data_IF_132470217560
#
_entry.id   IF_132470217560
#
_cell.length_a   1.000
_cell.length_b   1.000
_cell.length_c   1.000
_cell.angle_alpha   90.00
_cell.angle_beta   90.00
_cell.angle_gamma   90.00
#
_symmetry.space_group_name_H-M   'P 1'
#
loop_
_entity.id
_entity.type
_entity.pdbx_description
1 polymer ?
#
# COMPACT_ATOMS: atom_id res chain seq x y z
N UNK A 1 10.31 34.94 26.36
CA UNK A 1 10.67 33.83 25.89
C UNK A 1 9.48 33.15 26.10
N UNK A 2 8.13 32.31 24.89
CA UNK A 2 7.47 31.77 24.89
C UNK A 2 7.18 30.32 24.51
N UNK A 3 7.49 29.40 25.35
CA UNK A 3 8.27 28.05 24.92
C UNK A 3 6.55 27.57 24.47
N UNK A 4 6.45 27.38 22.96
CA UNK A 4 5.52 26.53 22.27
C UNK A 4 5.44 25.06 23.26
N UNK A 5 4.03 24.75 23.63
CA UNK A 5 4.20 23.32 23.96
C UNK A 5 4.54 22.31 22.82
N UNK A 6 5.16 21.70 23.14
CA UNK A 6 5.09 20.35 22.22
C UNK A 6 3.76 19.80 22.36
N UNK A 7 2.75 19.63 21.34
CA UNK A 7 1.73 18.17 21.31
C UNK A 7 2.17 17.04 21.42
N UNK A 8 2.05 16.33 22.69
CA UNK A 8 2.18 15.12 22.56
C UNK A 8 1.16 14.72 22.48
N UNK A 9 0.93 14.26 21.08
CA UNK A 9 -0.39 12.94 20.54
C UNK A 9 -0.67 12.10 21.55
N UNK A 10 -1.44 12.27 22.49
CA UNK A 10 -1.56 11.40 23.29
C UNK A 10 -2.91 9.91 23.01
N UNK A 11 -1.44 9.15 22.63
CA UNK A 11 -2.21 8.14 21.90
C UNK A 11 -2.80 7.01 22.97
N UNK A 12 -3.79 6.38 22.65
CA UNK A 12 -4.65 5.52 23.67
C UNK A 12 -3.38 4.02 23.83
N UNK A 13 -3.55 4.26 25.10
CA UNK A 13 -2.85 2.49 25.12
C UNK A 13 -3.42 1.49 24.88
N UNK A 14 -2.87 0.97 23.94
CA UNK A 14 -3.00 -0.57 23.33
C UNK A 14 -2.39 -1.76 24.42
N UNK A 15 -2.98 -2.55 25.21
CA UNK A 15 -2.43 -3.54 25.88
C UNK A 15 -2.30 -4.30 25.49
N UNK A 16 -3.03 -5.08 24.17
CA UNK A 16 -2.56 -5.81 22.99
C UNK A 16 -1.63 -5.43 21.76
N UNK A 17 -0.47 -6.39 21.46
CA UNK A 17 -0.03 -5.76 20.31
C UNK A 17 0.62 -6.58 19.02
N UNK A 18 0.58 -6.43 18.17
CA UNK A 18 0.76 -7.36 17.25
C UNK A 18 1.93 -6.88 16.60
N UNK A 19 3.00 -8.17 16.29
CA UNK A 19 4.80 -8.11 15.61
C UNK A 19 4.09 -8.79 14.36
N UNK A 20 4.96 -8.89 13.47
CA UNK A 20 5.39 -9.56 12.17
C UNK A 20 6.64 -10.41 11.81
N UNK A 21 7.07 -11.30 11.82
CA UNK A 21 8.28 -11.84 11.42
C UNK A 21 7.89 -12.88 10.23
N UNK A 22 9.35 -12.80 9.58
CA UNK A 22 8.74 -14.24 8.35
C UNK A 22 9.73 -15.24 8.42
N UNK A 23 9.92 -16.31 8.09
CA UNK A 23 10.18 -17.44 7.81
C UNK A 23 11.58 -17.06 7.43
N UNK A 24 12.01 -16.53 6.39
CA UNK A 24 13.26 -16.25 5.62
C UNK A 24 13.58 -14.49 5.51
N UNK A 25 14.74 -14.10 5.60
CA UNK A 25 14.51 -12.66 4.67
C UNK A 25 14.46 -12.39 3.49
N UNK A 26 14.82 -13.27 2.57
CA UNK A 26 14.69 -12.95 1.28
C UNK A 26 14.25 -14.39 0.43
N UNK A 27 13.36 -14.16 -1.19
CA UNK A 27 12.62 -15.20 -1.39
C UNK A 27 12.97 -14.97 -2.63
N UNK A 28 12.75 -15.87 -3.45
CA UNK A 28 12.36 -15.52 -5.08
C UNK A 28 10.74 -15.14 -5.56
N UNK A 29 11.02 -14.41 -6.18
CA UNK A 29 9.97 -14.50 -7.43
C UNK A 29 8.79 -15.18 -7.94
N UNK A 30 7.55 -15.22 -7.20
CA UNK A 30 6.82 -15.85 -6.80
C UNK A 30 6.44 -17.52 -5.80
N UNK A 31 7.76 -17.60 -5.13
CA UNK A 31 7.64 -18.62 -3.72
C UNK A 31 6.82 -18.13 -3.07
N UNK A 32 6.08 -19.08 -2.19
CA UNK A 32 5.58 -19.04 -0.71
C UNK A 32 6.34 -17.91 0.16
N UNK A 33 5.49 -16.78 0.62
CA UNK A 33 6.50 -16.40 1.76
C UNK A 33 5.03 -17.03 3.02
N UNK A 34 6.15 -17.24 4.66
CA UNK A 34 5.40 -17.75 5.42
C UNK A 34 5.67 -16.56 6.28
N UNK A 35 4.41 -16.13 7.04
CA UNK A 35 4.45 -15.03 7.91
C UNK A 35 4.11 -15.50 8.96
N UNK A 36 5.07 -15.35 10.55
CA UNK A 36 4.49 -15.48 11.86
C UNK A 36 3.61 -13.88 12.31
N UNK A 37 2.63 -14.19 12.86
CA UNK A 37 1.86 -12.98 13.97
C UNK A 37 2.13 -13.40 15.07
N UNK A 38 3.08 -12.56 15.99
CA UNK A 38 2.63 -12.77 17.03
C UNK A 38 2.23 -11.49 18.05
N UNK A 39 0.94 -12.14 18.95
CA UNK A 39 0.19 -11.32 19.62
C UNK A 39 0.52 -11.21 20.95
N UNK A 40 0.79 -10.05 21.54
CA UNK A 40 1.12 -10.29 23.06
C UNK A 40 0.21 -9.32 23.80
N UNK A 41 -0.15 -9.53 24.88
CA UNK A 41 -1.04 -8.78 25.86
C UNK A 41 0.52 -8.62 27.15
N UNK A 42 0.81 -7.04 26.88
CA UNK A 42 1.87 -6.84 27.91
C UNK A 42 1.10 -6.01 29.21
N UNK A 43 -0.31 -6.29 29.26
CA UNK A 43 -0.90 -5.87 30.96
C UNK A 43 -0.10 -6.96 31.58
N UNK A 44 0.41 -6.68 33.39
CA UNK A 44 0.48 -7.60 33.76
C UNK A 44 -0.66 -8.42 34.81
N UNK A 45 -1.87 -8.41 34.48
CA UNK A 45 -2.61 -8.58 36.03
C UNK A 45 -4.07 -8.38 35.09
N UNK A 46 -4.34 -7.86 34.03
CA UNK A 46 -5.59 -8.06 33.06
C UNK A 46 -5.42 -9.89 32.28
N UNK A 47 -7.03 -9.67 31.84
CA UNK A 47 -6.78 -10.77 30.64
C UNK A 47 -7.45 -9.84 29.46
N UNK A 48 -6.75 -9.48 27.82
CA UNK A 48 -7.77 -9.15 26.94
C UNK A 48 -8.03 -9.75 26.24
N UNK A 49 -9.56 -10.09 25.54
CA UNK A 49 -9.61 -10.18 24.27
C UNK A 49 -9.31 -10.28 23.07
N UNK A 50 -8.71 -11.43 22.08
CA UNK A 50 -8.84 -10.89 20.65
C UNK A 50 -9.19 -11.70 19.98
N UNK A 51 -9.70 -11.17 18.77
CA UNK A 51 -10.52 -12.73 17.93
C UNK A 51 -9.23 -12.85 17.44
N UNK A 52 -8.97 -14.48 16.79
CA UNK A 52 -7.73 -15.04 16.00
C UNK A 52 -9.15 -15.72 14.70
N UNK A 53 -8.23 -15.90 14.04
CA UNK A 53 -8.52 -16.65 12.72
C UNK A 53 -8.78 -17.79 12.78
N UNK A 54 -10.09 -18.63 12.19
CA UNK A 54 -10.47 -19.53 12.20
C UNK A 54 -10.63 -20.23 10.93
N UNK A 55 -11.94 -20.98 10.41
CA UNK A 55 -12.10 -21.59 9.14
C UNK A 55 -13.00 -20.03 8.08
N UNK A 56 -12.43 -18.99 8.58
CA UNK A 56 -13.30 -17.87 7.41
C UNK A 56 -12.99 -18.04 6.11
N UNK A 57 -13.91 -18.18 5.57
CA UNK A 57 -14.11 -18.14 4.11
C UNK A 57 -15.15 -16.61 3.30
N UNK A 58 -15.65 -16.14 3.61
CA UNK A 58 -16.24 -15.10 3.68
C UNK A 58 -16.18 -13.82 4.68
N UNK A 59 -16.67 -12.60 4.02
CA UNK A 59 -16.71 -11.53 5.11
C UNK A 59 -15.61 -10.24 5.25
N UNK A 60 -15.14 -10.03 6.29
CA UNK A 60 -13.98 -9.35 6.48
C UNK A 60 -12.62 -9.95 6.88
N UNK A 61 -11.55 -9.55 6.42
CA UNK A 61 -10.15 -10.22 7.15
C UNK A 61 -10.22 -9.69 7.66
N UNK A 62 -9.45 -10.25 8.95
CA UNK A 62 -8.97 -9.70 10.35
C UNK A 62 -7.56 -9.25 10.17
N UNK A 63 -6.76 -9.84 9.24
CA UNK A 63 -5.61 -9.44 9.34
C UNK A 63 -5.26 -9.28 7.76
N UNK A 64 -4.86 -7.86 7.48
CA UNK A 64 -4.61 -7.04 6.11
C UNK A 64 -3.21 -6.97 6.10
N UNK A 65 -2.60 -7.34 4.41
CA UNK A 65 -0.85 -6.88 4.18
C UNK A 65 -0.94 -5.53 4.02
N UNK A 66 -0.27 -4.88 4.10
CA UNK A 66 0.55 -3.56 3.20
C UNK A 66 1.91 -3.46 3.08
N UNK A 67 2.29 -3.14 1.83
CA UNK A 67 3.67 -3.31 1.50
C UNK A 67 4.13 -1.87 1.17
N UNK A 68 4.43 -1.16 1.40
CA UNK A 68 5.64 0.17 1.38
C UNK A 68 7.14 -0.26 0.74
N UNK A 69 7.27 1.10 -0.17
CA UNK A 69 8.71 1.16 -0.44
C UNK A 69 9.60 0.98 0.36
N UNK A 70 11.10 0.71 -0.13
CA UNK A 70 12.41 0.72 0.23
C UNK A 70 12.84 2.26 0.69
N UNK A 71 12.90 3.15 0.52
CA UNK A 71 13.03 4.49 0.61
C UNK A 71 13.05 5.12 1.75
N UNK A 72 13.83 5.65 1.97
CA UNK A 72 13.46 6.64 3.29
C UNK A 72 13.46 8.31 3.18
N UNK A 73 13.58 8.58 2.09
CA UNK A 73 12.67 9.64 1.73
C UNK A 73 10.92 10.02 1.34
N UNK A 74 10.74 8.86 1.50
CA UNK A 74 9.23 9.09 1.54
C UNK A 74 8.59 7.62 2.03
N UNK A 75 7.17 7.91 2.73
CA UNK A 75 6.71 6.26 3.07
C UNK A 75 5.56 6.06 2.26
N UNK A 76 5.70 5.44 1.05
CA UNK A 76 4.63 4.88 -0.25
C UNK A 76 4.49 4.22 0.09
N UNK A 77 2.99 3.55 0.16
CA UNK A 77 2.14 2.49 0.32
C UNK A 77 1.98 2.15 -0.87
N UNK A 78 2.89 1.04 -1.54
CA UNK A 78 2.78 0.58 -2.77
C UNK A 78 1.44 -0.23 -3.29
N UNK A 79 1.46 -1.48 -1.94
CA UNK A 79 0.00 -1.73 -2.12
C UNK A 79 -0.55 -2.68 -0.90
N UNK A 80 -2.19 -2.78 -0.83
CA UNK A 80 -2.75 -3.09 0.28
C UNK A 80 -3.63 -4.42 -0.51
N UNK A 81 -3.62 -5.34 0.88
CA UNK A 81 -4.89 -6.07 0.46
C UNK A 81 -5.70 -6.27 0.71
N UNK A 82 -6.79 -6.60 -0.24
CA UNK A 82 -8.42 -6.47 0.44
C UNK A 82 -8.64 -7.11 1.02
N UNK A 83 -8.93 -6.65 1.87
CA UNK A 83 -9.96 -6.60 3.08
C UNK A 83 -11.47 -7.29 2.83
N UNK A 84 -11.30 -7.79 1.70
CA UNK A 84 -13.08 -9.05 1.86
C UNK A 84 -12.04 -10.34 1.17
N UNK A 85 -12.73 -10.80 1.79
CA UNK A 85 -12.20 -12.57 1.57
C UNK A 85 -13.59 -13.18 0.49
N UNK A 86 -12.47 -13.64 -0.62
CA UNK A 86 -13.61 -13.74 -1.71
C UNK A 86 -12.88 -15.22 -2.19
N UNK A 87 -13.34 -16.28 -1.42
CA UNK A 87 -12.88 -17.69 -1.13
C UNK A 87 -14.14 -18.43 -1.36
N UNK A 88 -13.50 -19.94 -2.59
CA UNK A 88 -14.58 -20.80 -2.63
C UNK A 88 -14.84 -21.78 -2.19
N UNK A 89 -15.11 -21.55 -0.67
CA UNK A 89 -15.25 -22.80 0.16
C UNK A 89 -16.69 -22.48 0.55
N UNK A 90 -17.40 -23.67 0.99
CA UNK A 90 -18.94 -23.77 1.36
C UNK A 90 -18.93 -23.32 2.55
N UNK A 91 -17.97 -24.20 3.65
CA UNK A 91 -18.48 -23.96 5.13
C UNK A 91 -18.30 -22.52 5.79
N UNK A 92 -19.41 -22.38 5.93
CA UNK A 92 -19.36 -21.37 7.58
C UNK A 92 -18.49 -20.84 7.60
N UNK A 93 -17.56 -19.60 7.74
CA UNK A 93 -16.36 -19.81 8.19
C UNK A 93 -16.56 -18.61 9.51
N UNK A 94 -15.92 -19.19 10.68
CA UNK A 94 -15.75 -18.02 12.10
C UNK A 94 -14.75 -17.62 12.50
N UNK A 95 -14.63 -16.64 13.23
CA UNK A 95 -13.64 -16.12 14.29
C UNK A 95 -13.92 -16.53 15.39
N UNK A 96 -13.02 -16.57 16.30
CA UNK A 96 -12.97 -16.75 18.03
C UNK A 96 -12.07 -16.13 18.38
N UNK A 97 -13.08 -15.81 19.83
CA UNK A 97 -12.49 -15.04 20.63
C UNK A 97 -11.96 -15.90 21.53
N UNK A 98 -10.51 -15.39 21.74
CA UNK A 98 -9.48 -15.87 22.53
C UNK A 98 -9.26 -14.45 23.80
N UNK A 99 -9.30 -14.72 25.52
CA UNK A 99 -8.64 -13.73 26.04
C UNK A 99 -7.50 -14.31 26.39
N UNK A 100 -6.33 -13.42 26.57
CA UNK A 100 -5.04 -13.58 26.69
C UNK A 100 -4.53 -13.23 28.20
N UNK A 101 -3.97 -13.98 28.40
CA UNK A 101 -4.08 -14.05 29.64
C UNK A 101 -2.90 -12.65 30.14
N UNK A 102 -2.65 -12.42 31.46
CA UNK A 102 -1.71 -11.43 31.26
C UNK A 102 -0.27 -11.92 31.47
N UNK A 103 0.60 -10.92 30.35
CA UNK A 103 2.02 -11.49 29.51
C UNK A 103 2.08 -12.50 28.81
N UNK A 104 0.62 -13.31 28.50
CA UNK A 104 0.66 -14.24 27.12
C UNK A 104 0.54 -13.19 25.88
N UNK A 105 1.81 -14.76 25.16
CA UNK A 105 2.14 -14.60 24.20
C UNK A 105 1.48 -15.74 22.78
N UNK A 106 0.88 -15.34 21.64
CA UNK A 106 0.40 -16.43 20.98
C UNK A 106 1.18 -16.28 19.39
N UNK A 107 1.15 -17.39 18.88
CA UNK A 107 1.59 -16.92 17.23
C UNK A 107 0.50 -17.60 16.14
N UNK A 108 0.02 -16.77 15.56
CA UNK A 108 -0.52 -17.67 14.17
C UNK A 108 0.41 -17.38 13.03
N UNK A 109 -0.12 -18.43 12.03
CA UNK A 109 0.41 -18.19 10.87
C UNK A 109 0.05 -17.83 9.43
N UNK A 110 0.66 -17.10 8.48
CA UNK A 110 0.12 -16.47 7.39
C UNK A 110 0.64 -17.03 6.12
N UNK A 111 0.46 -17.27 5.12
CA UNK A 111 0.74 -17.58 3.64
C UNK A 111 0.46 -16.41 3.06
N UNK A 112 1.69 -15.53 2.46
CA UNK A 112 1.28 -14.67 0.72
C UNK A 112 1.87 -16.41 -0.06
N UNK A 113 0.70 -15.16 -1.29
CA UNK A 113 1.06 -16.34 -2.52
C UNK A 113 1.49 -18.28 -2.10
N UNK A 114 0.61 -18.63 -1.32
CA UNK A 114 -0.03 -19.83 -1.60
C UNK A 114 -0.97 -20.28 -2.50
N UNK A 115 -1.17 -20.12 -3.43
CA UNK A 115 -2.14 -20.08 -4.31
C UNK A 115 -2.58 -21.17 -4.91
N UNK A 116 -1.77 -22.56 -4.46
CA UNK A 116 -1.93 -24.03 -4.58
C UNK A 116 -3.07 -24.28 -3.49
N UNK A 117 -2.90 -23.69 -1.76
CA UNK A 117 -4.13 -23.80 -0.97
C UNK A 117 -5.31 -22.63 -1.35
N UNK A 118 -4.82 -21.40 -1.44
CA UNK A 118 -5.55 -20.51 -1.22
C UNK A 118 -6.86 -20.74 -1.88
N UNK A 119 -6.75 -21.84 -3.29
CA UNK A 119 -8.55 -22.06 -3.82
C UNK A 119 -9.00 -23.67 -2.91
N UNK A 120 -7.88 -24.08 -2.07
CA UNK A 120 -8.48 -25.41 -1.86
C UNK A 120 -9.44 -25.42 -0.81
N UNK A 121 -10.89 -26.24 -0.35
CA UNK A 121 -11.68 -26.15 0.22
C UNK A 121 -11.12 -26.84 1.42
N UNK A 122 -10.17 -27.45 1.73
CA UNK A 122 -9.80 -27.73 3.27
C UNK A 122 -8.48 -27.33 3.90
N UNK A 123 -8.35 -26.36 3.79
CA UNK A 123 -7.22 -25.33 4.46
C UNK A 123 -7.66 -24.10 5.24
N UNK A 124 -7.65 -23.92 6.15
CA UNK A 124 -7.52 -22.68 6.75
C UNK A 124 -7.73 -21.38 6.13
N UNK A 125 -8.57 -21.48 5.37
CA UNK A 125 -8.57 -19.87 4.06
C UNK A 125 -8.64 -18.26 4.60
N UNK A 126 -8.52 -18.48 5.82
CA UNK A 126 -8.42 -16.88 6.54
C UNK A 126 -6.88 -16.97 6.53
N UNK A 127 -5.85 -17.63 6.35
CA UNK A 127 -4.54 -17.85 6.60
C UNK A 127 -3.99 -17.55 5.70
N UNK A 128 -4.34 -17.38 4.13
CA UNK A 128 -4.18 -17.18 2.96
C UNK A 128 -3.93 -15.34 2.64
N UNK A 129 -3.07 -14.94 2.07
CA UNK A 129 -3.08 -14.03 1.99
C UNK A 129 -2.52 -13.52 0.34
N UNK A 130 -3.47 -12.46 -0.24
CA UNK A 130 -2.58 -12.12 -1.89
C UNK A 130 -2.93 -10.47 -1.87
N UNK A 131 -2.09 -9.56 -2.36
CA UNK A 131 -2.22 -8.05 -2.92
C UNK A 131 -3.39 -8.12 -4.34
N UNK A 132 -3.94 -9.51 -4.94
CA UNK A 132 -4.21 -9.51 -5.86
C UNK A 132 -3.57 -8.75 -6.93
N UNK A 133 -2.30 -8.67 -6.86
CA UNK A 133 -1.40 -8.33 -7.89
C UNK A 133 0.08 -8.78 -7.53
N UNK A 134 0.88 -8.91 -8.54
CA UNK A 134 2.27 -10.05 -8.28
C UNK A 134 3.20 -8.68 -7.75
N UNK A 135 3.46 -9.27 -6.69
CA UNK A 135 4.93 -8.95 -6.08
C UNK A 135 6.30 -9.32 -6.71
N UNK A 136 6.80 -8.07 -7.84
CA UNK A 136 8.06 -8.41 -8.07
C UNK A 136 9.11 -8.45 -7.46
N UNK A 137 10.33 -8.51 -7.98
CA UNK A 137 11.54 -8.34 -7.61
C UNK A 137 11.65 -7.30 -6.70
N UNK A 138 12.15 -6.74 -6.21
CA UNK A 138 12.21 -6.07 -4.93
C UNK A 138 12.74 -5.76 -3.30
N UNK A 139 12.91 -5.00 -2.87
CA UNK A 139 12.53 -4.49 -1.47
C UNK A 139 11.59 -3.68 -0.38
N UNK A 140 10.35 -4.41 0.01
CA UNK A 140 9.02 -4.16 0.33
C UNK A 140 9.75 -3.33 2.13
N UNK A 141 8.61 -2.87 2.69
CA UNK A 141 8.58 -3.04 4.06
C UNK A 141 6.94 -3.61 4.10
N UNK A 142 6.75 -4.56 4.83
CA UNK A 142 5.92 -5.06 5.18
C UNK A 142 5.06 -4.45 6.43
N UNK A 143 4.08 -4.39 6.56
CA UNK A 143 3.20 -4.63 8.27
C UNK A 143 1.76 -5.44 7.73
N UNK A 144 1.18 -5.88 8.74
CA UNK A 144 -0.02 -6.46 9.06
C UNK A 144 -0.99 -5.49 9.69
N UNK A 145 -2.07 -5.27 9.23
CA UNK A 145 -3.17 -4.60 10.07
C UNK A 145 -4.21 -5.59 10.82
N UNK A 146 -4.87 -5.48 12.03
CA UNK A 146 -5.23 -6.19 12.59
C UNK A 146 -6.87 -4.93 13.20
N UNK A 147 -7.95 -5.83 12.15
CA UNK A 147 -8.72 -5.04 11.70
C UNK A 147 -10.36 -5.78 12.22
N UNK A 148 -10.73 -6.23 13.51
CA UNK A 148 -12.27 -6.23 13.89
C UNK A 148 -13.72 -5.80 13.32
N UNK A 149 -13.48 -4.61 13.20
CA UNK A 149 -14.48 -3.50 12.99
C UNK A 149 -14.94 -4.33 11.89
N UNK A 150 -16.61 -4.17 12.07
CA UNK A 150 -17.53 -4.69 11.19
C UNK A 150 -17.44 -6.35 10.98
N UNK A 151 -16.72 -6.86 12.27
CA UNK A 151 -17.36 -8.78 12.60
C UNK A 151 -17.82 -8.46 13.62
N UNK A 152 -19.05 -8.95 13.87
CA UNK A 152 -20.40 -9.16 15.00
C UNK A 152 -19.27 -9.51 16.80
N UNK A 153 -18.67 -10.43 16.07
CA UNK A 153 -17.86 -10.84 17.41
C UNK A 153 -16.66 -9.40 17.85
N UNK A 154 -16.06 -8.80 17.06
CA UNK A 154 -15.34 -8.33 17.31
C UNK A 154 -16.22 -6.53 17.66
N UNK A 155 -16.74 -6.47 17.36
CA UNK A 155 -18.00 -4.98 17.72
C UNK A 155 -18.65 -5.36 19.08
N UNK A 156 -18.79 -6.80 19.72
CA UNK A 156 -18.87 -7.16 20.73
C UNK A 156 -18.02 -6.86 21.92
N UNK A 157 -16.73 -6.78 21.32
CA UNK A 157 -15.42 -6.74 22.71
C UNK A 157 -14.76 -5.84 22.15
N UNK A 158 -15.30 -4.92 21.31
CA UNK A 158 -14.31 -3.55 21.12
C UNK A 158 -15.31 -2.36 21.22
N UNK A 159 -14.92 -0.94 21.17
CA UNK A 159 -15.44 -0.03 21.17
C UNK A 159 -14.32 1.33 20.20
N UNK A 160 -14.77 1.55 19.27
CA UNK A 160 -14.03 1.74 18.08
C UNK A 160 -13.73 3.39 18.20
N UNK A 161 -12.77 4.07 18.15
CA UNK A 161 -12.39 5.14 18.28
C UNK A 161 -11.46 5.67 16.84
N UNK A 162 -11.81 7.51 16.47
CA UNK A 162 -11.08 8.15 15.40
C UNK A 162 -9.76 8.85 16.06
N UNK A 163 -8.69 8.69 15.61
CA UNK A 163 -6.94 8.60 16.17
C UNK A 163 -6.69 10.21 16.78
N UNK A 164 -8.11 10.75 16.32
CA UNK A 164 -8.20 12.45 16.56
C UNK A 164 -9.71 12.72 17.84
N UNK A 165 -9.87 12.14 17.73
CA UNK A 165 -11.30 12.02 19.01
C UNK A 165 -10.86 12.53 20.11
N UNK A 166 -11.57 13.64 20.86
CA UNK A 166 -11.30 13.74 21.90
C UNK A 166 -11.83 13.53 22.73
N UNK A 167 -13.11 12.88 23.14
CA UNK A 167 -13.54 12.36 24.51
C UNK A 167 -14.15 10.86 23.65
N UNK A 168 -13.88 9.89 24.30
CA UNK A 168 -13.50 8.77 24.36
C UNK A 168 -15.09 7.95 25.30
N UNK A 169 -15.98 7.09 24.76
CA UNK A 169 -16.99 6.85 25.42
C UNK A 169 -16.70 6.00 26.44
N UNK A 170 -17.30 5.98 27.57
CA UNK A 170 -16.96 5.14 28.48
C UNK A 170 -17.73 3.76 28.88
N UNK A 171 -16.98 2.69 28.38
CA UNK A 171 -17.07 1.58 28.17
C UNK A 171 -16.56 0.31 28.68
N UNK A 172 -16.93 -1.05 29.02
CA UNK A 172 -16.49 -2.29 29.42
C UNK A 172 -15.82 -3.15 28.36
N UNK A 173 -15.74 -2.51 27.36
CA UNK A 173 -14.98 -3.05 25.85
C UNK A 173 -13.55 -2.60 25.78
N UNK A 174 -12.52 -3.16 25.07
CA UNK A 174 -11.48 -2.68 25.02
C UNK A 174 -11.29 -1.49 23.92
N UNK A 175 -10.42 -0.54 24.10
CA UNK A 175 -10.57 0.39 22.47
C UNK A 175 -9.87 0.16 21.52
N UNK A 176 -10.29 0.11 20.13
CA UNK A 176 -9.38 0.18 18.94
C UNK A 176 -9.42 1.12 18.06
N UNK A 177 -8.73 1.61 17.39
CA UNK A 177 -8.64 2.32 16.42
C UNK A 177 -9.72 1.75 15.09
N UNK A 178 -10.68 2.46 14.62
CA UNK A 178 -11.31 2.38 13.50
C UNK A 178 -10.32 1.88 12.06
N UNK A 179 -9.17 3.06 12.27
CA UNK A 179 -8.49 2.21 10.98
C UNK A 179 -7.44 0.69 11.27
N UNK A 180 -7.69 -0.08 12.94
CA UNK A 180 -7.17 -1.04 13.30
C UNK A 180 -5.51 -1.11 14.20
N UNK A 181 -5.63 -1.93 14.11
CA UNK A 181 -3.43 -1.54 15.18
C UNK A 181 -2.80 -2.26 13.73
N UNK A 182 -1.63 -1.65 13.74
CA UNK A 182 -0.73 -1.91 13.02
C UNK A 182 0.90 -2.67 13.37
N UNK A 183 0.89 -3.35 12.77
CA UNK A 183 2.07 -3.62 13.47
C UNK A 183 3.48 -3.19 13.31
N UNK A 184 4.39 -3.77 13.61
CA UNK A 184 6.23 -3.25 13.15
C UNK A 184 5.91 -3.96 11.76
N UNK A 185 6.81 -3.08 11.16
CA UNK A 185 7.27 -3.38 9.74
C UNK A 185 8.25 -4.32 9.53
N UNK A 186 8.13 -5.23 8.90
CA UNK A 186 9.60 -6.33 8.58
C UNK A 186 9.93 -6.04 7.05
N UNK A 187 11.01 -6.03 6.55
CA UNK A 187 11.84 -5.65 5.67
C UNK A 187 11.66 -7.33 4.51
N UNK A 188 11.43 -7.21 3.97
CA UNK A 188 11.13 -8.58 2.80
C UNK A 188 11.54 -7.96 1.02
N UNK A 189 12.70 -8.74 1.05
CA UNK A 189 13.38 -8.77 -0.06
C UNK A 189 13.18 -10.05 -1.00
N UNK A 190 12.48 -9.73 -2.46
CA UNK A 190 12.45 -10.55 -3.47
C UNK A 190 13.23 -10.47 -4.20
N UNK A 191 14.06 -11.74 -4.61
CA UNK A 191 15.03 -11.47 -5.99
C UNK A 191 14.77 -12.14 -7.12
N UNK A 192 15.11 -11.30 -8.56
CA UNK A 192 14.64 -11.84 -9.27
C UNK A 192 15.36 -13.18 -9.82
N UNK A 193 14.50 -14.24 -10.34
CA UNK A 193 14.56 -14.93 -11.07
C UNK A 193 15.22 -15.03 -12.50
N UNK A 194 17.13 -15.95 -12.75
CA UNK A 194 17.74 -15.98 -13.64
C UNK A 194 16.64 -16.68 -14.52
N UNK A 195 15.27 -17.44 -14.30
CA UNK A 195 14.36 -17.92 -15.30
C UNK A 195 14.22 -17.03 -16.52
N UNK A 196 14.01 -17.40 -17.72
CA UNK A 196 12.83 -17.23 -18.63
C UNK A 196 11.67 -16.75 -18.83
N UNK A 197 11.20 -17.60 -17.74
CA UNK A 197 9.45 -17.96 -17.46
C UNK A 197 9.04 -18.29 -16.25
N UNK A 198 8.44 -17.11 -15.55
CA UNK A 198 8.52 -17.50 -14.10
C UNK A 198 6.91 -17.33 -13.73
N UNK A 199 6.12 -18.18 -13.03
CA UNK A 199 4.82 -18.49 -12.18
C UNK A 199 4.97 -17.26 -11.07
N UNK A 200 3.79 -16.34 -11.02
CA UNK A 200 4.03 -15.59 -10.35
C UNK A 200 2.23 -15.76 -10.03
N UNK A 201 1.59 -15.32 -8.97
CA UNK A 201 0.45 -15.49 -8.88
C UNK A 201 -0.67 -16.08 -9.65
N UNK A 202 0.26 -17.65 -10.04
CA UNK A 202 -0.71 -18.11 -11.12
C UNK A 202 -0.28 -17.72 -12.65
N UNK A 203 0.18 -16.67 -12.88
CA UNK A 203 0.38 -15.95 -13.64
C UNK A 203 1.96 -16.39 -14.50
N UNK A 204 1.93 -17.05 -15.72
CA UNK A 204 3.32 -17.14 -16.47
C UNK A 204 3.34 -15.97 -17.03
N UNK A 205 4.67 -15.49 -16.85
CA UNK A 205 5.94 -14.25 -17.39
C UNK A 205 6.69 -14.78 -18.56
N UNK A 206 7.21 -14.03 -19.29
CA UNK A 206 7.58 -14.25 -20.18
C UNK A 206 8.62 -13.17 -20.13
N UNK A 207 9.88 -13.20 -19.60
CA UNK A 207 10.75 -12.29 -19.15
C UNK A 207 11.93 -12.28 -20.75
N UNK A 208 12.11 -11.17 -21.24
CA UNK A 208 12.68 -10.53 -22.23
C UNK A 208 13.84 -9.65 -21.95
N UNK A 209 14.92 -9.45 -22.76
CA UNK A 209 16.05 -8.33 -22.13
C UNK A 209 16.23 -7.98 -23.32
N UNK A 210 16.51 -6.18 -23.22
CA UNK A 210 17.44 -5.16 -24.62
C UNK A 210 19.12 -5.17 -23.98
N UNK A 211 19.42 -6.07 -22.91
CA UNK A 211 20.65 -5.82 -22.28
C UNK A 211 20.46 -4.83 -21.27
N UNK A 212 19.56 -4.04 -20.74
CA UNK A 212 19.36 -3.20 -20.14
C UNK A 212 18.40 -2.97 -19.03
N UNK A 213 17.24 -3.40 -19.27
CA UNK A 213 16.19 -4.02 -19.10
C UNK A 213 15.42 -5.21 -18.98
N UNK A 214 14.28 -5.59 -18.08
CA UNK A 214 13.88 -6.85 -18.47
C UNK A 214 12.60 -6.59 -18.13
N UNK A 215 11.74 -7.14 -19.10
CA UNK A 215 10.50 -6.94 -19.68
C UNK A 215 9.61 -8.32 -19.32
N UNK A 216 8.76 -8.33 -18.68
CA UNK A 216 7.94 -9.44 -18.27
C UNK A 216 5.94 -9.53 -18.83
N UNK A 217 5.95 -9.88 -19.85
CA UNK A 217 5.14 -9.91 -20.87
C UNK A 217 4.17 -11.36 -20.21
N UNK A 218 2.95 -11.15 -20.10
CA UNK A 218 1.86 -12.08 -20.28
C UNK A 218 1.48 -12.99 -21.28
N UNK A 219 2.40 -12.90 -22.38
CA UNK A 219 2.24 -13.83 -23.72
C UNK A 219 3.70 -13.99 -24.56
N UNK A 220 3.87 -15.37 -24.66
CA UNK A 220 5.16 -15.65 -25.39
C UNK A 220 5.26 -14.88 -27.02
N UNK A 221 5.48 -13.64 -27.44
CA UNK A 221 6.47 -13.20 -27.78
C UNK A 221 7.40 -13.21 -28.54
N UNK A 222 7.43 -12.91 -30.10
CA UNK A 222 8.86 -12.85 -30.74
C UNK A 222 9.67 -11.79 -30.34
N UNK A 223 9.52 -10.35 -29.98
CA UNK A 223 10.01 -9.38 -29.79
C UNK A 223 9.47 -8.80 -28.36
N UNK A 224 10.02 -7.61 -28.39
CA UNK A 224 9.30 -6.80 -27.02
C UNK A 224 8.72 -5.97 -27.76
N UNK A 225 7.52 -5.83 -26.46
CA UNK A 225 6.70 -4.47 -26.60
C UNK A 225 6.36 -4.16 -25.24
N UNK A 226 5.74 -2.88 -25.38
CA UNK A 226 5.59 -1.89 -24.43
C UNK A 226 3.80 -1.52 -24.39
N UNK A 227 3.10 -2.48 -24.95
CA UNK A 227 1.78 -2.36 -24.85
C UNK A 227 1.11 -3.29 -23.61
N UNK A 228 -0.25 -3.40 -23.28
CA UNK A 228 -1.27 -3.77 -22.37
C UNK A 228 -0.52 -5.20 -21.93
N UNK A 229 -0.19 -6.18 -22.79
CA UNK A 229 0.72 -7.08 -22.60
C UNK A 229 2.29 -7.24 -21.44
N UNK A 230 3.21 -6.15 -21.90
CA UNK A 230 4.16 -5.89 -21.05
C UNK A 230 3.62 -5.06 -19.79
N UNK A 231 3.65 -6.47 -18.48
CA UNK A 231 3.15 -6.12 -17.33
C UNK A 231 4.06 -5.46 -16.49
N UNK A 232 5.40 -5.90 -16.66
CA UNK A 232 6.46 -5.35 -15.27
C UNK A 232 7.96 -5.09 -16.40
N UNK A 233 8.16 -4.01 -16.05
CA UNK A 233 9.90 -3.42 -16.67
C UNK A 233 10.46 -3.85 -15.80
N UNK A 234 11.77 -3.84 -14.80
CA UNK A 234 12.64 -3.56 -14.02
C UNK A 234 13.76 -3.60 -14.80
N UNK A 235 14.95 -2.77 -13.91
CA UNK A 235 16.55 -2.70 -13.84
C UNK A 235 17.26 -3.73 -13.21
N UNK A 236 16.48 -4.89 -12.08
CA UNK A 236 17.12 -5.44 -11.34
C UNK A 236 17.53 -6.73 -12.27
N UNK A 237 18.69 -7.05 -11.78
CA UNK A 237 19.43 -8.27 -12.54
C UNK A 237 19.40 -9.30 -11.48
N UNK A 238 19.70 -11.34 -11.90
CA UNK A 238 18.72 -12.00 -11.58
C UNK A 238 19.43 -12.47 -10.17
N UNK A 239 19.27 -13.04 -9.57
CA UNK A 239 19.59 -12.87 -8.23
C UNK A 239 19.73 -12.15 -6.87
N UNK A 240 19.33 -10.65 -7.53
CA UNK A 240 19.37 -9.63 -6.94
C UNK A 240 17.78 -9.09 -6.83
N UNK A 241 17.75 -8.43 -5.90
CA UNK A 241 16.49 -7.53 -5.29
C UNK A 241 16.30 -6.16 -5.01
N UNK A 242 17.27 -5.37 -5.59
CA UNK A 242 17.38 -3.82 -6.08
C UNK A 242 19.00 -3.83 -7.31
N UNK A 243 18.79 -2.74 -7.42
CA UNK A 243 20.20 -2.16 -8.44
C UNK A 243 20.03 -0.39 -7.84
N UNK A 244 21.47 -0.48 -8.67
CA UNK A 244 21.64 1.07 -8.66
C UNK A 244 20.57 1.95 -9.80
N UNK A 245 19.85 3.28 -9.50
CA UNK A 245 19.35 3.71 -10.25
C UNK A 245 18.26 3.27 -11.00
N UNK A 246 17.84 1.92 -9.74
CA UNK A 246 16.12 1.16 -9.89
C UNK A 246 15.58 2.10 -11.22
N UNK A 247 15.05 1.30 -12.11
CA UNK A 247 13.87 1.49 -12.65
C UNK A 247 12.75 0.42 -12.85
N UNK A 248 11.61 0.86 -12.46
CA UNK A 248 10.56 -0.41 -12.26
C UNK A 248 9.31 0.05 -12.52
N UNK A 249 8.55 -0.28 -13.51
CA UNK A 249 7.15 -0.15 -14.05
C UNK A 249 6.38 -1.36 -13.69
N UNK A 250 5.17 -1.19 -13.43
CA UNK A 250 3.90 -1.95 -13.54
C UNK A 250 2.82 -1.32 -14.43
N UNK A 251 2.28 -2.57 -14.86
CA UNK A 251 0.96 -2.46 -15.68
C UNK A 251 0.33 -3.01 -14.92
N UNK A 252 -0.71 -3.35 -13.94
CA UNK A 252 -2.41 -3.53 -14.02
C UNK A 252 -3.38 -3.38 -14.51
N UNK A 253 -3.53 -4.25 -15.82
CA UNK A 253 -4.88 -3.61 -16.92
C UNK A 253 -5.72 -3.69 -15.90
N UNK A 254 -6.85 -2.33 -15.99
CA UNK A 254 -7.92 -1.74 -15.02
C UNK A 254 -7.59 -1.85 -13.46
N UNK A 255 -6.75 -1.76 -13.42
CA UNK A 255 -6.57 -1.83 -11.27
C UNK A 255 -5.71 -0.33 -11.62
N UNK A 256 -4.12 -0.06 -11.91
CA UNK A 256 -3.56 0.85 -11.65
C UNK A 256 -1.96 0.48 -12.51
N UNK A 257 -1.47 1.36 -13.05
CA UNK A 257 0.02 1.29 -13.27
C UNK A 257 0.56 2.26 -12.46
N UNK A 258 2.20 1.79 -12.09
CA UNK A 258 2.68 1.92 -11.31
C UNK A 258 4.28 2.24 -11.75
N UNK A 259 5.17 3.37 -12.10
CA UNK A 259 6.46 3.88 -12.02
C UNK A 259 7.16 4.03 -10.84
N UNK A 260 8.63 3.59 -10.81
CA UNK A 260 9.30 4.66 -10.01
C UNK A 260 10.75 4.31 -10.33
N UNK A 261 11.42 5.72 -10.39
CA UNK A 261 12.75 6.27 -10.62
C UNK A 261 13.53 6.22 -9.53
N UNK A 262 14.87 6.09 -9.36
CA UNK A 262 15.34 6.24 -7.89
C UNK A 262 16.74 7.05 -8.40
N UNK A 263 17.06 7.50 -6.65
CA UNK A 263 18.01 8.09 -6.82
C UNK A 263 19.67 6.26 -6.77
N UNK A 264 21.06 7.07 -6.72
CA UNK A 264 21.85 5.52 -6.30
C UNK A 264 21.58 5.56 -5.36
N UNK A 265 21.37 5.58 -3.84
CA UNK A 265 21.16 5.44 -2.77
C UNK A 265 19.93 4.68 -2.50
N UNK A 266 19.28 4.44 -3.59
CA UNK A 266 17.76 3.83 -3.63
C UNK A 266 16.45 4.57 -2.48
N UNK A 267 16.85 5.94 -2.62
CA UNK A 267 15.66 6.90 -2.25
C UNK A 267 14.69 7.11 -3.70
N UNK A 268 13.72 7.86 -3.59
CA UNK A 268 13.00 7.98 -4.69
C UNK A 268 13.26 9.21 -5.35
N UNK A 269 13.38 9.32 -6.68
CA UNK A 269 13.40 10.25 -7.01
C UNK A 269 11.97 10.81 -8.18
N UNK A 270 11.47 9.88 -8.61
CA UNK A 270 10.50 10.16 -9.19
C UNK A 270 9.27 8.53 -8.53
N UNK A 271 8.26 8.95 -8.13
CA UNK A 271 7.12 8.02 -7.83
C UNK A 271 5.88 8.31 -8.65
N UNK A 272 4.87 7.39 -9.36
CA UNK A 272 4.02 7.75 -10.34
C UNK A 272 2.96 6.00 -9.57
N UNK A 273 1.50 6.52 -9.45
CA UNK A 273 0.55 5.56 -9.07
C UNK A 273 -0.56 5.89 -10.08
N UNK A 274 -0.91 5.47 -11.31
CA UNK A 274 -1.59 6.16 -11.82
C UNK A 274 -3.03 5.14 -13.20
N UNK A 275 -3.92 5.85 -13.58
CA UNK A 275 -4.76 4.68 -14.18
C UNK A 275 -4.79 5.28 -15.56
N UNK A 276 -5.14 4.04 -16.64
CA UNK A 276 -5.08 4.62 -17.79
C UNK A 276 -6.13 5.55 -18.20
N UNK A 277 -7.15 5.69 -17.80
CA UNK A 277 -7.81 7.05 -18.56
C UNK A 277 -7.96 8.43 -17.62
N UNK A 278 -8.02 9.37 -17.83
CA UNK A 278 -8.19 10.92 -17.26
C UNK A 278 -9.11 11.24 -16.15
N UNK A 279 -8.76 11.69 -15.09
CA UNK A 279 -7.73 12.45 -14.36
C UNK A 279 -6.53 10.80 -14.20
N UNK A 280 -5.57 10.92 -14.72
CA UNK A 280 -4.76 9.27 -14.41
C UNK A 280 -4.22 8.91 -13.17
N UNK A 281 -3.45 10.59 -12.76
CA UNK A 281 -2.77 10.70 -11.06
C UNK A 281 -3.76 10.14 -10.18
N UNK A 282 -3.43 8.91 -9.27
CA UNK A 282 -3.79 8.40 -7.95
C UNK A 282 -2.71 9.40 -7.15
N UNK A 283 -0.79 8.82 -7.29
CA UNK A 283 -0.50 9.31 -6.29
C UNK A 283 0.90 9.56 -7.00
N UNK A 284 1.19 10.69 -6.47
CA UNK A 284 2.74 11.22 -7.90
C UNK A 284 3.50 11.94 -6.69
N UNK A 285 4.87 11.84 -6.63
CA UNK A 285 6.24 12.00 -5.93
C UNK A 285 7.28 12.71 -6.39
N UNK A 286 7.34 13.35 -6.54
CA UNK A 286 8.96 13.79 -7.21
C UNK A 286 10.24 14.65 -6.31
N UNK A 287 11.42 14.56 -6.56
CA UNK A 287 12.37 15.06 -6.04
C UNK A 287 13.36 15.84 -6.74
N UNK A 288 14.12 17.18 -5.97
CA UNK A 288 15.49 17.26 -6.80
C UNK A 288 16.74 16.51 -6.35
N UNK A 289 17.72 16.95 -6.37
CA UNK A 289 19.01 16.15 -6.11
C UNK A 289 19.19 16.38 -4.90
N UNK A 290 18.50 17.04 -4.05
CA UNK A 290 18.75 17.92 -2.75
C UNK A 290 18.00 16.62 -1.86
N UNK A 291 16.87 15.83 -2.32
CA UNK A 291 15.71 15.51 -1.60
C UNK A 291 14.84 15.98 -1.61
N UNK A 292 14.31 16.74 -1.94
CA UNK A 292 13.10 17.89 -1.74
C UNK A 292 12.30 17.71 -2.83
N UNK A 293 11.25 17.53 -1.78
CA UNK A 293 10.06 17.48 -3.09
C UNK A 293 9.86 18.61 -3.31
N UNK A 294 9.63 18.20 -4.99
CA UNK A 294 9.15 19.59 -6.01
C UNK A 294 7.74 19.25 -6.54
N UNK A 295 7.25 18.32 -6.39
CA UNK A 295 5.89 18.31 -7.59
C UNK A 295 5.15 16.60 -6.26
N UNK A 296 4.01 17.04 -6.20
CA UNK A 296 3.18 15.90 -5.54
C UNK A 296 1.19 16.26 -6.17
N UNK A 297 1.16 15.18 -6.04
CA UNK A 297 -0.34 14.69 -6.79
C UNK A 297 -0.85 13.36 -6.00
N UNK A 298 -2.30 13.39 -5.67
CA UNK A 298 -2.83 12.23 -5.60
C UNK A 298 -4.45 12.64 -5.85
N UNK A 299 -5.21 11.32 -5.54
CA UNK A 299 -6.62 11.35 -5.70
C UNK A 299 -7.11 11.53 -4.47
N UNK A 300 -8.01 12.46 -3.82
CA UNK A 300 -8.39 12.74 -2.50
C UNK A 300 -9.57 11.85 -2.55
N UNK A 301 -10.45 11.60 -0.97
CA UNK A 301 -10.56 10.64 -1.00
C UNK A 301 -12.74 10.56 -1.52
N UNK A 302 -12.90 12.15 -1.37
CA UNK A 302 -14.16 12.01 -2.13
C UNK A 302 -13.94 12.08 -3.59
N UNK A 303 -12.72 11.77 -3.99
CA UNK A 303 -12.33 11.60 -5.85
C UNK A 303 -11.75 12.56 -6.79
N UNK A 304 -11.64 13.90 -5.66
CA UNK A 304 -11.40 15.19 -6.26
C UNK A 304 -9.76 15.07 -6.46
N UNK A 305 -9.28 15.42 -7.42
CA UNK A 305 -7.12 15.19 -8.01
C UNK A 305 -6.68 16.78 -6.82
N UNK A 306 -5.79 16.68 -6.41
CA UNK A 306 -5.02 17.50 -5.68
C UNK A 306 -3.43 17.27 -6.46
N UNK A 307 -3.35 18.94 -7.35
CA UNK A 307 -1.79 18.94 -7.27
C UNK A 307 -0.78 19.87 -7.14
N UNK A 308 0.39 19.78 -6.56
CA UNK A 308 1.21 20.73 -5.93
C UNK A 308 2.27 20.74 -6.36
N UNK A 309 2.96 21.95 -7.02
CA UNK A 309 4.49 22.32 -7.40
C UNK A 309 5.16 22.97 -6.53
N UNK A 310 6.30 23.16 -6.32
CA UNK A 310 7.39 23.73 -5.65
C UNK A 310 8.17 24.66 -6.04
N UNK A 311 8.36 25.85 -5.45
CA UNK A 311 9.79 26.43 -5.73
C UNK A 311 10.80 26.25 -5.48
N UNK A 312 11.77 25.73 -6.23
CA UNK A 312 13.30 25.58 -5.39
C UNK A 312 14.40 26.79 -5.58
N UNK A 313 14.92 26.79 -4.71
CA UNK A 313 15.05 25.58 -2.98
C UNK A 313 14.29 26.04 -2.27
N UNK A 314 13.47 27.17 -2.66
CA UNK A 314 12.57 27.84 -1.33
C UNK A 314 11.15 26.96 -0.48
N UNK A 315 10.74 26.31 -0.96
CA UNK A 315 9.90 24.77 -1.53
C UNK A 315 8.59 25.89 -1.13
N UNK A 316 8.57 27.36 -1.12
CA UNK A 316 7.07 27.67 -1.28
C UNK A 316 6.09 27.15 -2.69
N UNK A 317 4.91 26.92 -2.32
CA UNK A 317 3.89 26.56 -3.34
C UNK A 317 4.23 27.57 -4.86
N UNK A 318 4.19 26.45 -5.66
CA UNK A 318 4.71 27.28 -7.09
C UNK A 318 3.35 27.68 -7.40
N UNK A 319 2.62 26.33 -7.98
CA UNK A 319 1.41 26.26 -8.46
C UNK A 319 0.16 25.41 -7.79
N UNK A 320 -0.73 25.42 -7.53
CA UNK A 320 -1.81 23.86 -6.70
C UNK A 320 -2.82 24.22 -7.62
N UNK A 321 -3.44 22.56 -7.69
CA UNK A 321 -4.55 22.86 -8.43
C UNK A 321 -5.75 21.81 -7.66
N UNK A 322 -7.05 22.15 -8.13
CA UNK A 322 -8.04 21.19 -7.96
C UNK A 322 -9.08 20.60 -8.60
N UNK A 323 -8.99 19.78 -9.10
CA UNK A 323 -9.65 18.89 -10.05
C UNK A 323 -11.28 18.15 -9.54
N UNK A 324 -12.16 18.64 -10.26
CA UNK A 324 -13.20 17.45 -10.02
C UNK A 324 -13.27 15.92 -10.45
N UNK A 325 -13.68 14.96 -9.68
CA UNK A 325 -13.65 13.67 -9.42
C UNK A 325 -14.16 13.17 -11.13
N UNK A 326 -14.16 13.75 -12.16
CA UNK A 326 -14.18 13.21 -13.88
C UNK A 326 -13.17 14.15 -14.03
N UNK A 327 -12.12 14.95 -13.54
CA UNK A 327 -11.51 16.06 -14.14
C UNK A 327 -11.68 16.95 -15.28
N UNK A 328 -12.81 17.07 -15.61
CA UNK A 328 -13.31 17.81 -16.78
C UNK A 328 -13.40 19.19 -16.52
N UNK A 329 -13.06 19.91 -14.53
CA UNK A 329 -12.61 20.77 -14.47
C UNK A 329 -12.15 20.92 -13.13
N UNK A 330 -10.55 21.64 -13.58
CA UNK A 330 -9.96 22.12 -12.69
C UNK A 330 -9.40 23.93 -12.13
N UNK A 331 -9.41 23.89 -11.22
CA UNK A 331 -9.01 25.52 -10.65
C UNK A 331 -7.68 25.19 -10.16
N UNK A 332 -6.50 26.11 -10.91
CA UNK A 332 -4.85 26.32 -10.77
C UNK A 332 -5.17 27.32 -10.41
N UNK A 333 -4.79 27.41 -9.10
CA UNK A 333 -3.87 29.05 -8.62
C UNK A 333 -2.09 28.78 -8.75
N UNK A 334 -1.77 30.03 -9.06
CA UNK A 334 -0.37 30.17 -9.27
C UNK A 334 0.17 31.03 -8.41
N UNK A 335 1.25 30.60 -7.23
CA UNK A 335 1.12 31.98 -6.75
C UNK A 335 2.46 32.98 -6.83
N UNK A 336 2.72 34.00 -6.55
CA UNK A 336 3.46 35.22 -7.40
C UNK A 336 4.16 35.43 -6.18
N UNK A 337 5.34 35.60 -5.76
CA UNK A 337 6.19 35.88 -4.40
C UNK A 337 7.29 36.94 -5.39
N UNK A 338 7.54 37.74 -4.12
CA UNK A 338 8.28 38.82 -4.29
C UNK A 338 9.89 38.05 -4.00
N UNK A 339 10.79 38.68 -4.84
CA UNK A 339 12.50 38.32 -4.13
C UNK A 339 12.80 38.72 -2.90
N UNK A 340 12.18 38.67 -1.83
CA UNK A 340 11.89 38.40 -0.34
C UNK A 340 11.52 36.99 -0.22
N UNK A 341 10.94 36.95 -1.20
CA UNK A 341 10.02 35.08 -1.07
C UNK A 341 8.52 35.66 -0.49
N UNK A 342 7.92 36.82 0.02
CA UNK A 342 6.91 36.98 -0.05
C UNK A 342 5.91 37.03 -0.84
N UNK A 343 4.39 36.31 -0.62
CA UNK A 343 3.14 35.51 -1.30
C UNK A 343 2.62 37.24 -1.68
N UNK A 344 2.88 38.01 -3.36
CA UNK A 344 2.77 39.04 -3.42
C UNK A 344 0.41 39.00 -4.10
N UNK A 345 0.83 38.50 -4.82
CA UNK A 345 -0.86 37.71 -5.13
C UNK A 345 -1.01 36.15 -5.55
N UNK A 346 -2.39 35.63 -5.75
CA UNK A 346 -2.24 34.59 -6.33
C UNK A 346 -3.28 34.64 -7.62
N UNK A 347 -2.87 34.09 -9.04
CA UNK A 347 -3.53 34.32 -10.28
C UNK A 347 -4.23 32.49 -10.87
N UNK A 348 -5.72 32.58 -10.65
CA UNK A 348 -6.29 31.81 -10.65
C UNK A 348 -7.16 31.58 -11.91
N UNK A 349 -6.93 30.12 -12.52
CA UNK A 349 -7.14 29.98 -13.72
C UNK A 349 -8.25 28.47 -13.69
N UNK A 350 -9.58 27.94 -14.59
CA UNK A 350 -9.53 26.86 -14.85
C UNK A 350 -9.48 26.26 -16.56
N UNK A 351 -9.09 25.27 -16.36
CA UNK A 351 -9.07 24.34 -17.08
C UNK A 351 -9.79 23.15 -16.78
N UNK A 352 -9.80 22.13 -18.54
CA UNK A 352 -10.07 20.94 -18.41
C UNK A 352 -9.36 20.21 -19.15
N UNK A 353 -8.68 19.59 -18.19
CA UNK A 353 -7.83 18.34 -18.97
C UNK A 353 -8.19 16.90 -19.67
N UNK A 354 -9.03 16.74 -18.94
CA UNK A 354 -9.79 15.40 -19.30
C UNK A 354 -10.97 16.09 -20.61
N UNK A 355 -10.60 15.42 -21.74
CA UNK A 355 -12.00 15.84 -22.58
C UNK A 355 -13.41 14.26 -22.74
N UNK A 356 -14.22 14.77 -22.51
CA UNK A 356 -15.32 13.67 -22.39
C UNK A 356 -15.35 13.46 -23.88
N UNK A 357 -15.32 12.09 -24.06
CA UNK A 357 -15.24 11.51 -25.44
C UNK A 357 -16.64 10.40 -25.21
N UNK A 358 -17.63 10.39 -26.12
CA UNK A 358 -19.28 9.80 -25.86
C UNK A 358 -18.41 8.31 -26.41
N UNK A 359 -18.67 7.34 -26.15
CA UNK A 359 -18.79 6.15 -27.15
C UNK A 359 -19.82 5.15 -26.19
N UNK A 360 -20.36 4.63 -27.78
CA UNK A 360 -21.72 3.70 -27.37
C UNK A 360 -22.86 4.30 -26.22
N UNK A 361 -22.81 5.33 -25.90
CA UNK A 361 -24.03 6.13 -25.25
C UNK A 361 -23.54 5.60 -23.81
N UNK A 362 -22.38 5.65 -23.35
CA UNK A 362 -21.66 5.47 -21.91
C UNK A 362 -20.69 6.56 -22.14
N UNK A 363 -20.94 7.58 -21.38
CA UNK A 363 -19.80 8.86 -21.13
C UNK A 363 -18.72 8.23 -20.26
N UNK A 364 -17.47 8.73 -20.97
CA UNK A 364 -15.95 8.25 -20.60
C UNK A 364 -15.13 8.90 -20.13
#
# INVERSE_FOLDING_TARGET
MLFKPCAFAYLIYQPVSFSISTEKEIYFEGEKITFYITITNHDKEKSHPVLLPHTQNMGQKLFYLNAYDKAQNALLLRYTEDKMLNMLVHDTGSVKIKYLKPLEQIVITIYLNDFENYYNYHTQNASHHSFGVPLFAGIYNINITYNPKGISLGDSIYTYYEDFEKTLPITKKDYMPVSGQVSTMIKLKIKRSADTIVNIERKNYFIKTNGHYFYYMSENLPQIVTDIRCHHITSILPDSCAAQNEYFYNHFNNVFAEYISRFEDGDIKEYRKFRDGCPNYLHTERYNAFKQKTHFEMQLPDKRFYSVSFHQPGGNIHQESYCAADGTLCVVTNYVYNEKGVLKRKDITQTQPCNEIELDQKKK
#
